data_IF_965823515066
#
_entry.id   IF_965823515066
#
_cell.length_a   1.000
_cell.length_b   1.000
_cell.length_c   1.000
_cell.angle_alpha   90.00
_cell.angle_beta   90.00
_cell.angle_gamma   90.00
#
_symmetry.space_group_name_H-M   'P 1'
#
loop_
_entity.id
_entity.type
_entity.pdbx_description
1 polymer ?
#
# COMPACT_ATOMS: atom_id res chain seq x y z
N UNK A 1 9.73 0.60 -11.91
CA UNK A 1 9.53 -0.37 -11.02
C UNK A 1 9.34 0.49 -9.85
N UNK A 2 7.78 0.86 -9.61
CA UNK A 2 7.19 2.31 -9.07
C UNK A 2 7.11 1.49 -7.89
N UNK A 3 7.30 2.03 -6.32
CA UNK A 3 7.54 1.70 -4.87
C UNK A 3 5.82 1.22 -4.57
N UNK A 4 5.00 2.07 -4.54
CA UNK A 4 3.53 1.67 -4.75
C UNK A 4 3.07 0.34 -5.34
N UNK A 5 3.63 0.23 -6.67
CA UNK A 5 3.17 -1.25 -7.31
C UNK A 5 4.08 -2.08 -6.32
N UNK A 6 4.88 -2.01 -5.85
CA UNK A 6 5.22 -3.32 -5.27
C UNK A 6 5.00 -3.47 -3.86
N UNK A 7 4.40 -2.38 -2.95
CA UNK A 7 3.68 -2.42 -1.78
C UNK A 7 2.44 -2.95 -2.06
N UNK A 8 1.74 -2.54 -3.12
CA UNK A 8 0.41 -2.97 -3.47
C UNK A 8 0.49 -4.49 -3.54
N UNK A 9 1.39 -5.61 -4.46
CA UNK A 9 2.08 -6.51 -4.89
C UNK A 9 2.16 -7.12 -3.49
N UNK A 10 3.23 -6.96 -2.58
CA UNK A 10 3.48 -7.33 -1.24
C UNK A 10 1.67 -7.75 -0.65
N UNK A 11 1.60 -6.53 -0.49
CA UNK A 11 -0.17 -6.53 0.93
C UNK A 11 -1.03 -7.63 -0.34
N UNK A 12 -1.22 -7.66 -1.46
CA UNK A 12 -2.06 -8.64 -2.31
C UNK A 12 -1.64 -9.65 -2.02
N UNK A 13 -0.28 -10.16 -2.12
CA UNK A 13 0.29 -11.69 -2.20
C UNK A 13 -0.30 -12.39 -0.69
N UNK A 14 -0.39 -11.17 0.59
CA UNK A 14 -0.52 -11.63 2.07
C UNK A 14 -2.07 -11.55 1.83
N UNK A 15 -2.59 -11.64 1.15
CA UNK A 15 -4.34 -11.69 1.45
C UNK A 15 -4.85 -10.13 2.21
N UNK A 16 -4.05 -9.32 2.11
CA UNK A 16 -4.58 -7.89 3.09
C UNK A 16 -5.04 -6.97 2.56
N UNK A 17 -6.02 -6.69 3.26
CA UNK A 17 -6.79 -4.83 3.29
C UNK A 17 -5.76 -4.20 3.42
N UNK A 18 -5.98 -2.76 2.78
CA UNK A 18 -5.51 -1.44 2.64
C UNK A 18 -5.07 -1.04 4.64
N UNK A 19 -5.97 -1.70 5.46
CA UNK A 19 -6.36 -1.53 6.56
C UNK A 19 -5.45 -2.26 7.34
N UNK A 20 -5.50 -3.80 7.03
CA UNK A 20 -5.37 -4.99 8.19
C UNK A 20 -3.22 -4.56 7.76
N UNK A 21 -2.73 -3.77 6.59
CA UNK A 21 -1.68 -3.59 6.12
C UNK A 21 -1.36 -2.05 7.06
N UNK A 22 -1.86 -1.15 6.69
CA UNK A 22 -1.81 -0.04 7.56
C UNK A 22 -1.77 -0.18 8.96
N UNK A 23 -2.41 -1.43 9.48
CA UNK A 23 -2.10 -1.67 11.18
C UNK A 23 -0.97 -2.25 11.47
N UNK A 24 -0.14 -2.90 10.69
CA UNK A 24 1.49 -3.47 10.88
C UNK A 24 2.32 -2.49 11.09
N UNK A 25 2.13 -1.01 10.11
CA UNK A 25 2.85 0.36 10.20
C UNK A 25 2.41 1.43 11.42
N UNK A 26 1.13 1.17 11.92
CA UNK A 26 0.57 2.17 12.43
C UNK A 26 0.17 3.31 11.96
N UNK A 27 -0.38 2.81 10.92
CA UNK A 27 -0.58 3.90 9.82
C UNK A 27 -2.36 3.70 9.22
N UNK A 28 -2.88 4.99 8.61
CA UNK A 28 -4.16 4.70 8.60
C UNK A 28 -4.30 4.08 6.94
N UNK A 29 -5.12 3.33 6.76
CA UNK A 29 -5.63 2.80 5.51
C UNK A 29 -5.50 4.12 3.90
N UNK A 30 -5.68 5.32 4.60
CA UNK A 30 -5.34 6.30 3.42
C UNK A 30 -4.06 6.58 3.36
N UNK A 31 -3.40 6.36 4.18
CA UNK A 31 -1.83 6.36 4.26
C UNK A 31 -1.26 5.44 3.60
N UNK A 32 -1.79 4.41 3.62
CA UNK A 32 -1.37 2.96 2.70
C UNK A 32 -1.75 3.16 1.07
N UNK A 33 -2.78 3.62 1.16
CA UNK A 33 -3.43 4.28 -0.13
C UNK A 33 -2.39 5.18 -0.71
N UNK A 34 -1.84 6.20 -0.50
CA UNK A 34 -1.18 7.04 -0.77
C UNK A 34 0.32 6.67 -1.19
N UNK A 35 1.04 5.67 -0.28
CA UNK A 35 2.22 5.01 -0.52
C UNK A 35 1.50 4.22 -1.97
N UNK A 36 0.53 3.42 -2.45
CA UNK A 36 0.18 2.38 -3.47
C UNK A 36 -0.21 3.45 -4.63
N UNK A 37 -0.25 4.70 -4.57
CA UNK A 37 -0.49 5.68 -5.56
C UNK A 37 0.16 6.63 -5.69
N UNK A 38 1.21 6.77 -5.57
CA UNK A 38 2.30 8.26 -5.36
C UNK A 38 2.85 8.46 -6.41
N UNK A 39 3.08 7.27 -7.79
CA UNK A 39 3.83 6.80 -8.73
C UNK A 39 2.98 7.10 -9.90
N UNK A 40 1.74 7.02 -9.88
CA UNK A 40 0.71 6.89 -10.84
C UNK A 40 0.65 8.17 -11.85
N UNK A 41 0.88 9.37 -11.33
CA UNK A 41 1.14 10.34 -12.13
C UNK A 41 2.29 10.98 -12.73
N UNK A 42 2.89 10.70 -13.85
CA UNK A 42 4.29 10.73 -14.51
C UNK A 42 3.74 10.80 -16.14
#
# INVERSE_FOLDING_TARGET
MNIGTEIQKIRKARGMTQEEFGGIFHVTRQAVSHWENRDSHS
#
